data_IF_599908688650
#
_entry.id   IF_599908688650
#
_cell.length_a   1.000
_cell.length_b   1.000
_cell.length_c   1.000
_cell.angle_alpha   90.00
_cell.angle_beta   90.00
_cell.angle_gamma   90.00
#
_symmetry.space_group_name_H-M   'P 1'
#
loop_
_entity.id
_entity.type
_entity.pdbx_description
1 polymer ?
#
# COMPACT_ATOMS: atom_id res chain seq x y z
N UNK A 1 -2.46 -2.71 -15.96
CA UNK A 1 -0.84 -3.57 -15.61
C UNK A 1 -1.64 -4.53 -14.91
N UNK A 2 -0.69 -5.59 -15.18
CA UNK A 2 -1.51 -7.11 -14.12
C UNK A 2 0.05 -8.08 -13.95
N UNK A 3 0.15 -9.01 -13.35
CA UNK A 3 1.34 -9.66 -12.61
C UNK A 3 2.58 -9.91 -13.82
N UNK A 4 1.56 -10.82 -14.76
CA UNK A 4 1.95 -11.25 -15.87
C UNK A 4 3.22 -10.63 -17.03
N UNK A 5 2.44 -9.41 -16.92
CA UNK A 5 3.28 -8.46 -17.87
C UNK A 5 5.04 -8.15 -16.86
N UNK A 6 4.66 -7.82 -15.52
CA UNK A 6 5.12 -7.38 -14.48
C UNK A 6 6.75 -8.63 -14.38
N UNK A 7 5.96 -9.66 -14.72
CA UNK A 7 7.13 -10.69 -14.64
C UNK A 7 7.96 -10.93 -16.00
N UNK A 8 7.33 -10.64 -16.93
CA UNK A 8 8.19 -10.75 -18.13
C UNK A 8 9.32 -8.99 -18.20
N UNK A 9 8.51 -8.43 -17.65
CA UNK A 9 9.24 -7.11 -17.49
C UNK A 9 10.41 -7.59 -16.74
N UNK A 10 10.56 -7.90 -15.60
CA UNK A 10 11.13 -8.24 -14.54
C UNK A 10 12.69 -9.74 -15.01
N UNK A 11 12.10 -10.74 -16.20
CA UNK A 11 12.62 -11.32 -16.71
C UNK A 11 13.62 -10.79 -18.00
N UNK A 12 12.96 -9.59 -18.46
CA UNK A 12 13.84 -9.13 -19.26
C UNK A 12 15.03 -8.04 -18.74
N UNK A 13 14.48 -7.80 -17.44
CA UNK A 13 15.47 -6.61 -16.68
C UNK A 13 16.20 -7.63 -16.42
N UNK A 14 16.41 -8.92 -15.72
CA UNK A 14 17.20 -9.79 -15.04
C UNK A 14 18.36 -9.97 -16.55
N UNK A 15 17.56 -10.39 -17.70
CA UNK A 15 19.07 -11.12 -18.69
C UNK A 15 19.37 -9.96 -19.37
N UNK A 16 19.11 -8.54 -18.96
CA UNK A 16 19.88 -7.27 -19.26
C UNK A 16 20.95 -6.87 -18.70
N UNK A 17 21.06 -7.63 -17.46
CA UNK A 17 22.41 -7.35 -16.66
C UNK A 17 22.40 -6.01 -16.34
N UNK A 18 21.54 -5.12 -16.39
CA UNK A 18 21.43 -3.75 -15.88
C UNK A 18 20.84 -3.37 -14.42
N UNK A 19 21.13 -2.01 -14.51
CA UNK A 19 20.55 -1.96 -13.02
C UNK A 19 18.91 -1.57 -13.05
N UNK A 20 17.93 -2.50 -12.23
CA UNK A 20 16.37 -2.31 -12.13
C UNK A 20 16.06 -2.22 -10.99
N UNK A 21 15.66 -0.52 -11.19
CA UNK A 21 14.65 -0.24 -9.56
C UNK A 21 13.56 0.36 -9.75
N UNK A 22 12.59 0.89 -8.94
CA UNK A 22 11.25 1.12 -8.68
C UNK A 22 10.90 2.06 -7.78
N UNK A 23 10.54 3.08 -8.14
CA UNK A 23 10.17 4.40 -7.53
C UNK A 23 9.57 4.48 -6.06
N UNK A 24 9.85 3.72 -5.35
CA UNK A 24 9.03 3.33 -4.46
C UNK A 24 9.74 4.67 -2.89
N UNK A 25 9.52 6.05 -2.82
CA UNK A 25 10.19 7.26 -2.47
C UNK A 25 9.63 7.10 -1.12
N UNK A 26 8.37 6.34 -1.23
CA UNK A 26 7.98 6.48 0.17
C UNK A 26 8.64 5.70 1.38
N UNK A 27 9.69 4.92 0.91
CA UNK A 27 10.52 4.02 1.44
C UNK A 27 11.31 4.57 2.12
N UNK A 28 11.35 5.72 1.55
CA UNK A 28 12.32 6.94 2.29
C UNK A 28 12.32 8.22 3.11
N UNK A 29 10.91 8.24 3.30
CA UNK A 29 10.54 8.45 4.68
C UNK A 29 10.79 7.84 6.14
N UNK A 30 11.65 9.02 6.79
CA UNK A 30 12.07 8.21 7.98
C UNK A 30 11.06 7.20 8.95
N UNK A 31 9.16 7.88 9.07
CA UNK A 31 8.62 7.74 9.66
C UNK A 31 8.45 5.89 9.56
N UNK A 32 8.30 5.88 7.90
CA UNK A 32 7.85 4.21 7.62
C UNK A 32 9.00 3.46 7.64
N UNK A 33 10.51 3.84 6.96
CA UNK A 33 11.75 3.22 7.75
C UNK A 33 11.40 2.62 9.00
N UNK A 34 11.18 3.80 10.02
CA UNK A 34 11.24 3.05 11.26
C UNK A 34 10.47 2.50 11.96
N UNK A 35 8.83 2.12 11.13
CA UNK A 35 7.70 1.17 11.27
C UNK A 35 8.97 -0.06 11.21
N UNK A 36 9.28 -0.02 9.81
CA UNK A 36 9.86 -2.00 9.33
C UNK A 36 10.90 -1.81 9.94
N UNK A 37 11.84 -1.24 10.52
CA UNK A 37 12.68 -1.21 11.65
C UNK A 37 12.52 -2.01 12.77
N UNK A 38 11.28 -1.88 13.66
CA UNK A 38 10.89 -2.15 15.03
C UNK A 38 9.94 -3.52 14.38
N UNK A 39 9.33 -3.37 13.63
CA UNK A 39 8.63 -4.87 13.20
C UNK A 39 10.17 -5.87 12.47
N UNK A 40 10.89 -5.82 12.14
CA UNK A 40 11.95 -6.67 11.87
C UNK A 40 13.04 -6.59 12.89
N UNK A 41 12.87 -5.87 13.76
CA UNK A 41 13.94 -6.24 15.08
C UNK A 41 13.10 -7.28 15.56
N UNK A 42 12.20 -7.89 15.51
CA UNK A 42 11.23 -8.90 16.20
C UNK A 42 10.91 -8.39 17.80
N UNK A 43 11.19 -7.18 18.24
CA UNK A 43 11.61 -7.19 19.68
C UNK A 43 9.93 -6.61 19.72
N UNK A 44 9.20 -6.50 19.41
CA UNK A 44 7.76 -6.42 19.82
C UNK A 44 6.65 -7.59 19.61
N UNK A 45 7.76 -8.56 19.24
CA UNK A 45 6.99 -10.04 19.03
C UNK A 45 6.10 -10.10 17.68
N UNK A 46 5.11 -10.84 17.40
CA UNK A 46 4.87 -11.07 15.77
C UNK A 46 3.53 -10.19 16.07
N UNK A 47 3.03 -9.73 14.54
CA UNK A 47 2.07 -9.04 14.00
C UNK A 47 1.00 -9.60 14.38
N UNK A 48 -0.48 -8.87 14.99
CA UNK A 48 -1.13 -9.61 15.34
C UNK A 48 -2.75 -9.06 14.10
N UNK A 49 -2.24 -7.65 14.24
CA UNK A 49 -3.53 -6.90 13.12
C UNK A 49 -2.96 -5.61 12.74
N UNK A 50 -3.25 -5.71 11.14
CA UNK A 50 -2.70 -4.93 10.54
C UNK A 50 -4.48 -3.83 10.20
N UNK A 51 -4.26 -2.57 10.22
CA UNK A 51 -5.15 -1.72 10.22
C UNK A 51 -5.07 -0.42 9.11
N UNK A 52 -4.98 0.27 8.15
CA UNK A 52 -4.86 0.77 7.42
C UNK A 52 -5.98 1.41 6.95
N UNK A 53 -6.27 2.54 6.78
CA UNK A 53 -7.53 3.51 6.55
C UNK A 53 -6.36 4.92 5.73
N UNK A 54 -6.94 4.77 4.45
CA UNK A 54 -6.04 5.75 3.86
C UNK A 54 -6.78 6.13 2.78
N UNK A 55 -7.64 7.32 2.90
CA UNK A 55 -8.44 8.41 2.75
C UNK A 55 -8.32 9.71 2.15
N UNK A 56 -7.43 10.02 2.43
CA UNK A 56 -6.82 11.80 2.09
C UNK A 56 -6.55 11.62 1.02
N UNK A 57 -7.28 10.74 -0.41
CA UNK A 57 -6.49 10.96 -1.69
C UNK A 57 -7.84 11.75 -2.49
N UNK A 58 -8.79 12.43 -1.69
CA UNK A 58 -9.49 13.26 -2.39
C UNK A 58 -9.42 13.75 -3.46
N UNK A 59 -10.33 13.49 -4.99
CA UNK A 59 -10.24 14.17 -6.39
C UNK A 59 -11.53 14.31 -6.17
N UNK A 60 -11.63 15.52 -7.37
CA UNK A 60 -12.56 16.10 -8.15
C UNK A 60 -12.90 15.34 -9.71
N UNK A 61 -14.65 15.53 -9.48
CA UNK A 61 -14.69 14.87 -10.96
C UNK A 61 -13.46 15.47 -11.78
N UNK A 62 -13.58 16.51 -11.96
CA UNK A 62 -12.21 17.30 -12.97
C UNK A 62 -10.95 16.74 -13.36
N UNK A 63 -10.25 16.01 -11.60
CA UNK A 63 -9.28 15.63 -11.99
C UNK A 63 -9.57 14.38 -12.82
N UNK A 64 -10.62 13.36 -13.19
CA UNK A 64 -11.36 12.06 -13.86
C UNK A 64 -10.80 12.42 -14.97
N UNK A 65 -11.80 14.11 -15.24
CA UNK A 65 -12.43 14.37 -16.88
C UNK A 65 -10.89 14.63 -17.76
N UNK A 66 -9.42 14.99 -16.73
CA UNK A 66 -8.50 15.35 -17.65
C UNK A 66 -7.68 14.82 -18.45
N UNK A 67 -7.79 13.44 -18.73
CA UNK A 67 -7.21 12.43 -19.61
C UNK A 67 -8.43 11.77 -20.19
N UNK A 68 -8.25 11.34 -21.26
CA UNK A 68 -8.75 10.35 -22.04
C UNK A 68 -8.70 8.78 -21.34
N UNK A 69 -7.57 8.54 -20.72
CA UNK A 69 -7.03 6.86 -20.23
C UNK A 69 -7.34 6.89 -18.97
N UNK A 70 -7.48 7.94 -18.24
CA UNK A 70 -8.19 8.01 -17.24
C UNK A 70 -9.08 7.43 -16.37
N UNK A 71 -8.93 6.79 -15.12
CA UNK A 71 -10.15 6.27 -14.72
C UNK A 71 -11.08 5.21 -15.97
N UNK A 72 -10.41 4.47 -16.94
CA UNK A 72 -10.35 3.74 -17.59
C UNK A 72 -10.03 2.27 -17.48
N UNK A 73 -11.40 1.54 -17.78
CA UNK A 73 -10.78 -0.30 -17.68
C UNK A 73 -9.16 -0.48 -18.69
N UNK A 74 -9.78 0.12 -19.76
CA UNK A 74 -8.68 -0.15 -21.33
C UNK A 74 -7.59 0.54 -20.84
N UNK A 75 -7.54 2.09 -20.45
CA UNK A 75 -6.78 3.29 -20.65
C UNK A 75 -5.54 2.82 -18.78
N UNK A 76 -6.46 3.22 -18.47
CA UNK A 76 -5.61 2.81 -16.67
C UNK A 76 -5.43 1.14 -16.24
N UNK A 77 -6.63 0.54 -16.30
CA UNK A 77 -6.45 -0.76 -15.95
C UNK A 77 -7.28 -0.97 -14.32
N UNK A 78 -7.66 0.19 -13.62
CA UNK A 78 -7.98 -0.01 -12.22
C UNK A 78 -7.91 1.88 -11.75
N UNK A 79 -8.13 2.20 -10.77
CA UNK A 79 -8.61 3.42 -10.14
C UNK A 79 -7.51 3.82 -8.96
N UNK A 80 -7.74 4.08 -7.91
CA UNK A 80 -7.56 4.05 -6.45
C UNK A 80 -6.57 3.42 -6.10
N UNK A 81 -6.63 1.92 -6.30
CA UNK A 81 -5.66 0.79 -6.23
C UNK A 81 -4.19 1.34 -7.06
N UNK A 82 -4.85 1.31 -8.50
CA UNK A 82 -3.33 1.51 -9.25
C UNK A 82 -2.99 2.54 -9.49
N UNK A 83 -3.64 4.24 -9.32
CA UNK A 83 -3.51 5.25 -8.98
C UNK A 83 -2.87 6.08 -8.18
N UNK A 84 -3.56 6.02 -7.11
CA UNK A 84 -3.42 6.85 -5.34
C UNK A 84 -2.53 5.85 -4.80
N UNK A 85 -2.60 4.55 -4.46
CA UNK A 85 -2.30 3.30 -3.53
C UNK A 85 -1.32 2.56 -3.62
N UNK A 86 -0.68 3.09 -5.02
CA UNK A 86 0.53 1.82 -4.81
C UNK A 86 1.68 2.15 -4.06
N UNK A 87 2.23 2.99 -3.38
CA UNK A 87 2.90 3.07 -2.46
C UNK A 87 2.34 2.58 -0.98
N UNK A 88 1.39 2.94 -1.19
CA UNK A 88 0.41 2.54 0.18
C UNK A 88 0.51 0.92 0.38
N UNK A 89 0.00 0.27 -0.82
CA UNK A 89 0.20 -1.46 -1.00
C UNK A 89 1.65 -1.80 -0.73
N UNK A 90 2.94 -1.01 -1.37
CA UNK A 90 3.76 -1.45 -0.93
C UNK A 90 4.65 -1.33 0.18
N UNK A 91 4.20 -0.21 1.14
CA UNK A 91 4.53 0.11 2.27
C UNK A 91 3.69 -0.76 3.37
N UNK A 92 2.78 -1.36 2.66
CA UNK A 92 1.90 -2.44 3.26
C UNK A 92 2.68 -3.89 3.36
N UNK A 93 3.24 -4.04 2.04
CA UNK A 93 3.00 -5.35 2.25
C UNK A 93 4.72 -5.35 2.42
N UNK A 94 6.09 -4.35 2.11
CA UNK A 94 6.94 -4.15 2.66
C UNK A 94 6.94 -3.97 4.29
N UNK A 95 6.30 -3.40 5.16
CA UNK A 95 5.98 -3.75 6.82
C UNK A 95 5.98 -4.53 7.16
N UNK A 96 4.29 -5.18 6.54
CA UNK A 96 3.90 -6.30 7.47
C UNK A 96 4.13 -7.65 6.67
N UNK A 97 4.69 -7.70 5.77
CA UNK A 97 5.18 -8.80 4.72
C UNK A 97 3.52 -9.27 3.47
N UNK A 98 3.57 -9.87 3.06
CA UNK A 98 2.63 -10.39 1.98
C UNK A 98 1.62 -10.57 2.54
N UNK A 99 0.14 -10.56 2.30
CA UNK A 99 -0.75 -11.14 3.07
C UNK A 99 -0.92 -12.37 1.77
N UNK A 100 -1.74 -13.72 2.28
CA UNK A 100 -2.05 -14.94 1.81
C UNK A 100 -3.42 -15.39 1.44
N UNK A 101 -4.31 -14.19 2.04
CA UNK A 101 -5.47 -14.25 1.56
C UNK A 101 -6.29 -12.75 1.43
N UNK A 102 -7.05 -12.05 0.76
CA UNK A 102 -7.63 -11.39 0.11
C UNK A 102 -9.04 -11.59 -0.04
N UNK A 103 -10.07 -11.13 1.07
CA UNK A 103 -11.50 -10.55 0.49
C UNK A 103 -11.51 -8.73 0.61
N UNK A 104 -12.09 -8.38 -0.74
CA UNK A 104 -12.23 -6.99 -0.75
C UNK A 104 -13.52 -6.85 -1.76
N UNK A 105 -13.96 -5.61 -1.29
CA UNK A 105 -15.07 -5.06 -2.10
C UNK A 105 -14.72 -4.09 -2.65
N UNK A 106 -14.19 -3.42 -4.05
CA UNK A 106 -14.10 -2.73 -4.98
C UNK A 106 -15.73 -1.86 -5.66
N UNK A 107 -15.81 -0.66 -5.16
CA UNK A 107 -16.93 -0.03 -5.89
C UNK A 107 -16.50 0.76 -7.00
N UNK A 108 -16.74 0.43 -8.50
CA UNK A 108 -16.43 1.50 -9.63
C UNK A 108 -17.19 2.73 -9.57
N UNK A 109 -16.77 3.81 -9.65
CA UNK A 109 -17.80 4.54 -9.76
C UNK A 109 -18.83 5.18 -9.03
N UNK A 110 -18.43 4.67 -7.59
CA UNK A 110 -19.55 4.89 -6.75
C UNK A 110 -20.05 6.22 -5.98
N UNK A 111 -18.59 7.09 -6.50
CA UNK A 111 -18.26 8.28 -5.98
C UNK A 111 -18.41 9.36 -7.11
N UNK A 112 -18.13 8.86 -8.08
CA UNK A 112 -17.70 9.47 -9.40
C UNK A 112 -17.92 8.97 -10.79
N UNK A 113 -18.33 9.76 -11.71
CA UNK A 113 -18.78 8.98 -12.86
C UNK A 113 -17.05 8.44 -13.92
N UNK A 114 -16.55 7.24 -12.93
CA UNK A 114 -16.05 6.79 -13.79
C UNK A 114 -16.08 5.32 -13.61
N UNK A 115 -15.81 4.47 -14.46
CA UNK A 115 -15.60 2.66 -15.01
C UNK A 115 -14.95 2.20 -13.49
N UNK A 116 -14.05 2.35 -13.05
CA UNK A 116 -12.78 2.07 -12.28
C UNK A 116 -13.00 2.35 -10.73
N UNK A 117 -12.83 1.58 -9.85
CA UNK A 117 -12.80 1.70 -8.70
C UNK A 117 -12.41 3.36 -7.90
N UNK A 118 -13.35 3.74 -7.25
CA UNK A 118 -12.83 4.93 -6.08
C UNK A 118 -13.24 4.32 -4.47
N UNK A 119 -13.41 3.16 -4.10
CA UNK A 119 -13.71 3.12 -2.79
C UNK A 119 -13.24 1.79 -2.83
N UNK A 120 -12.58 1.44 -2.00
CA UNK A 120 -12.29 -0.23 -1.72
C UNK A 120 -11.91 -0.60 -0.10
N UNK A 121 -12.71 -1.50 0.47
CA UNK A 121 -12.69 -2.27 1.68
C UNK A 121 -11.68 -3.49 1.31
N UNK A 122 -10.87 -3.44 1.89
CA UNK A 122 -10.00 -4.99 1.82
C UNK A 122 -10.03 -6.21 3.07
N UNK A 123 -10.32 -7.41 3.74
CA UNK A 123 -9.73 -7.85 4.85
C UNK A 123 -9.06 -8.90 4.26
N UNK A 124 -7.43 -8.89 4.90
CA UNK A 124 -6.66 -9.34 4.67
C UNK A 124 -5.71 -10.41 5.88
N UNK A 125 -5.83 -11.76 5.24
CA UNK A 125 -5.15 -12.71 6.10
C UNK A 125 -3.51 -12.95 5.88
N UNK A 126 -2.86 -12.99 6.84
CA UNK A 126 -1.54 -13.45 6.67
C UNK A 126 -0.99 -14.53 7.38
N UNK A 127 0.76 -15.22 6.84
CA UNK A 127 1.08 -16.21 7.24
C UNK A 127 0.67 -16.83 9.04
N UNK A 128 1.11 -15.97 9.42
CA UNK A 128 1.03 -16.32 11.00
C UNK A 128 0.06 -16.03 11.42
N UNK A 129 -1.36 -16.09 10.97
CA UNK A 129 -2.63 -16.02 11.07
C UNK A 129 -2.78 -14.33 11.55
N UNK A 130 -2.23 -13.48 11.62
CA UNK A 130 -2.71 -11.97 11.85
C UNK A 130 -3.56 -11.80 10.60
N UNK A 131 -4.58 -10.71 11.17
CA UNK A 131 -5.20 -10.37 10.15
C UNK A 131 -5.68 -8.70 10.00
N UNK A 132 -6.13 -8.23 8.79
CA UNK A 132 -5.86 -6.57 8.27
C UNK A 132 -6.63 -6.52 7.85
N UNK A 133 -7.09 -5.03 7.58
CA UNK A 133 -7.88 -4.02 7.10
C UNK A 133 -7.41 -3.60 6.51
N UNK A 134 -8.05 -3.22 4.73
CA UNK A 134 -7.29 -2.09 3.93
C UNK A 134 -8.26 -1.30 3.91
N UNK A 135 -8.41 -0.21 3.59
CA UNK A 135 -9.50 1.09 3.30
C UNK A 135 -9.26 1.85 2.62
N UNK A 136 -9.83 2.72 1.34
CA UNK A 136 -9.16 3.62 0.78
C UNK A 136 -10.67 4.06 -0.02
N UNK A 137 -10.48 5.19 -0.33
CA UNK A 137 -11.28 6.23 -0.90
C UNK A 137 -10.65 7.52 -1.81
N UNK A 138 -11.10 7.46 -2.33
CA UNK A 138 -10.87 8.97 -3.38
C UNK A 138 -11.81 10.28 -2.93
N UNK A 139 -12.87 9.96 -2.39
CA UNK A 139 -14.20 11.10 -1.95
C UNK A 139 -14.24 11.43 -0.48
N UNK A 140 -13.47 10.82 0.14
CA UNK A 140 -13.77 11.15 1.62
C UNK A 140 -13.18 12.79 1.95
N UNK A 141 -13.70 13.51 2.50
CA UNK A 141 -13.48 14.85 2.96
C UNK A 141 -14.47 15.03 4.18
N UNK A 142 -13.29 15.22 5.30
CA UNK A 142 -12.18 15.06 5.31
C UNK A 142 -11.83 13.92 5.17
N UNK A 143 -10.43 12.95 4.68
CA UNK A 143 -10.03 12.06 4.27
C UNK A 143 -9.41 11.57 5.50
N UNK A 144 -8.37 10.71 6.01
CA UNK A 144 -7.41 10.08 6.51
C UNK A 144 -6.54 9.21 5.93
N UNK A 145 -5.16 9.56 7.18
CA UNK A 145 -3.89 8.18 6.65
C UNK A 145 -3.67 7.53 8.08
N UNK A 146 -4.70 6.30 8.51
CA UNK A 146 -4.15 6.20 9.68
C UNK A 146 -3.82 4.44 9.54
N UNK A 147 -2.64 4.27 9.92
CA UNK A 147 -1.83 3.06 9.89
C UNK A 147 -1.56 2.39 11.23
N UNK A 148 -2.28 1.58 11.42
CA UNK A 148 -2.36 0.93 12.89
C UNK A 148 -1.45 -0.43 13.21
N UNK A 149 -0.50 -0.96 13.64
CA UNK A 149 0.39 -2.65 13.54
C UNK A 149 -0.03 -2.99 14.89
N UNK A 150 -0.89 -3.68 14.98
CA UNK A 150 -0.92 -4.55 16.64
C UNK A 150 0.41 -5.54 16.56
N UNK A 151 0.95 -5.83 17.52
CA UNK A 151 2.08 -6.95 17.86
C UNK A 151 1.30 -7.64 19.00
N UNK A 152 2.21 -8.13 19.40
CA UNK A 152 2.08 -9.24 20.57
C UNK A 152 3.03 -8.70 21.91
N UNK A 153 3.77 -7.64 22.17
CA UNK A 153 3.96 -6.65 23.16
C UNK A 153 3.67 -4.93 22.93
N UNK A 154 2.86 -4.72 21.92
CA UNK A 154 2.48 -3.36 21.61
C UNK A 154 1.57 -2.91 20.32
N UNK A 155 1.82 -2.17 20.13
CA UNK A 155 1.32 -0.97 18.86
C UNK A 155 2.02 0.03 18.60
N UNK A 156 2.05 -0.02 17.01
CA UNK A 156 2.32 1.34 16.39
C UNK A 156 1.07 1.38 15.47
N UNK A 157 0.87 3.02 15.49
CA UNK A 157 0.41 4.06 15.13
C UNK A 157 0.70 4.90 14.48
N UNK A 158 0.50 5.49 13.21
CA UNK A 158 1.15 6.32 12.51
C UNK A 158 0.05 7.20 11.68
N UNK A 159 -0.25 8.29 12.10
CA UNK A 159 -1.50 9.10 12.00
C UNK A 159 -0.85 10.25 11.19
N UNK A 160 -1.34 10.49 10.12
CA UNK A 160 -0.61 11.93 9.46
C UNK A 160 0.69 12.27 9.24
N UNK A 161 1.66 11.06 9.53
CA UNK A 161 2.83 11.09 9.14
C UNK A 161 3.42 11.29 10.86
N UNK A 162 2.65 10.53 12.03
CA UNK A 162 3.09 10.92 13.26
C UNK A 162 2.94 9.53 13.63
N UNK A 163 4.07 9.47 14.02
CA UNK A 163 4.35 7.47 15.02
C UNK A 163 4.23 8.06 16.32
N UNK A 164 3.62 7.28 16.50
CA UNK A 164 3.31 6.61 17.95
C UNK A 164 3.56 5.06 18.33
N UNK A 165 4.22 4.93 19.28
CA UNK A 165 4.37 3.75 19.95
C UNK A 165 4.07 3.49 21.48
N UNK A 166 3.18 2.63 21.80
CA UNK A 166 2.86 1.84 22.99
C UNK A 166 3.26 0.46 23.03
N UNK A 167 4.16 0.16 23.89
CA UNK A 167 4.75 -0.87 24.33
C UNK A 167 4.57 -1.55 25.86
N UNK A 168 4.25 -2.75 25.82
CA UNK A 168 3.39 -3.63 26.61
C UNK A 168 4.94 -4.22 27.62
N UNK A 169 4.90 -4.17 28.77
CA UNK A 169 5.53 -4.64 29.91
C UNK A 169 6.02 -5.87 29.42
N UNK A 170 5.10 -6.49 29.57
CA UNK A 170 5.02 -8.54 29.32
C UNK A 170 4.01 -8.51 27.57
N UNK A 171 4.31 -9.94 27.04
CA UNK A 171 3.83 -10.12 25.89
C UNK A 171 2.74 -10.08 26.60
N UNK A 172 1.37 -9.97 25.39
CA UNK A 172 0.04 -10.16 25.46
C UNK A 172 -0.02 -11.77 25.77
N UNK A 173 0.14 -12.28 24.91
CA UNK A 173 0.16 -13.93 25.06
C UNK A 173 0.70 -14.66 26.07
N UNK A 174 2.02 -14.23 26.63
CA UNK A 174 2.37 -14.59 27.79
C UNK A 174 1.30 -14.56 28.74
N UNK A 175 0.69 -13.05 29.23
CA UNK A 175 0.23 -12.67 30.05
C UNK A 175 -1.13 -13.22 29.87
N UNK A 176 -1.89 -13.42 28.67
CA UNK A 176 -3.08 -13.73 28.72
C UNK A 176 -2.99 -15.49 29.21
N UNK A 177 -2.66 -16.26 28.72
CA UNK A 177 -2.29 -17.90 29.59
C UNK A 177 -1.83 -17.61 31.21
N UNK A 178 -1.07 -16.14 31.89
CA UNK A 178 -1.01 -16.90 32.83
C UNK A 178 -1.41 -15.99 34.16
N UNK A 179 -2.52 -14.63 33.56
CA UNK A 179 -3.48 -14.19 34.53
C UNK A 179 -4.28 -15.10 35.03
N UNK A 180 -4.57 -14.41 35.99
CA UNK A 180 -5.66 -14.78 37.34
C UNK A 180 -6.66 -14.42 37.20
N UNK A 181 -6.91 -13.31 36.98
CA UNK A 181 -8.11 -12.39 37.17
C UNK A 181 -8.39 -12.52 35.59
N UNK A 182 -9.78 -12.52 35.32
CA UNK A 182 -10.46 -12.65 34.10
C UNK A 182 -10.53 -11.26 33.29
N UNK A 183 -10.34 -10.12 34.34
CA UNK A 183 -10.38 -9.02 33.55
C UNK A 183 -8.57 -8.33 33.34
N UNK A 184 -7.81 -8.88 33.66
CA UNK A 184 -6.26 -8.61 33.94
C UNK A 184 -5.97 -7.91 32.55
N UNK A 185 -5.21 -6.37 32.12
CA UNK A 185 -5.05 -6.13 31.04
C UNK A 185 -3.70 -6.53 31.41
N UNK A 186 -2.64 -6.36 30.21
CA UNK A 186 -1.43 -6.04 30.43
C UNK A 186 -0.42 -4.95 30.59
N UNK A 187 -0.08 -4.01 31.47
CA UNK A 187 0.22 -2.48 31.49
C UNK A 187 1.66 -2.60 30.54
N UNK A 188 1.66 -1.36 30.22
CA UNK A 188 2.86 -0.50 29.47
C UNK A 188 2.48 0.91 29.60
N UNK A 189 3.21 1.59 28.39
CA UNK A 189 3.83 2.74 28.34
C UNK A 189 3.78 3.11 27.16
N UNK A 190 3.48 4.60 26.59
CA UNK A 190 4.02 5.35 25.44
C UNK A 190 5.52 4.82 25.25
N UNK A 191 6.02 4.52 24.24
CA UNK A 191 7.60 4.48 23.71
C UNK A 191 7.86 5.60 22.92
N UNK A 192 8.97 6.80 23.20
CA UNK A 192 9.72 7.52 22.93
C UNK A 192 9.92 7.02 21.05
N UNK A 193 9.80 7.19 20.31
CA UNK A 193 10.18 7.04 19.21
C UNK A 193 11.42 8.22 18.36
N UNK A 194 12.55 7.92 18.47
CA UNK A 194 13.19 8.41 17.59
C UNK A 194 13.18 8.70 15.92
N UNK A 195 13.32 9.28 15.34
CA UNK A 195 13.83 9.24 13.80
C UNK A 195 15.10 10.27 13.25
N UNK A 196 15.02 9.82 12.08
CA UNK A 196 16.47 10.72 11.99
C UNK A 196 15.94 12.15 10.94
N UNK A 197 14.62 12.06 11.23
CA UNK A 197 13.82 13.14 10.29
C UNK A 197 14.00 13.61 8.62
N UNK A 198 14.56 12.51 8.14
CA UNK A 198 15.17 12.65 6.80
C UNK A 198 13.46 12.25 5.80
N UNK A 199 13.18 12.73 5.01
CA UNK A 199 12.26 12.51 4.16
C UNK A 199 12.86 12.68 3.08
N UNK A 200 13.81 12.17 1.83
CA UNK A 200 14.39 12.82 0.67
C UNK A 200 13.53 12.54 -0.45
N UNK A 201 12.54 11.72 -0.37
CA UNK A 201 11.26 10.88 -1.54
C UNK A 201 12.22 10.67 -2.62
N UNK A 202 11.70 11.39 -3.68
CA UNK A 202 12.57 11.14 -5.10
C UNK A 202 13.76 11.27 -4.60
N UNK A 203 14.27 12.45 -4.77
CA UNK A 203 16.05 12.61 -4.65
C UNK A 203 16.54 11.56 -3.83
N UNK A 204 16.02 10.45 -2.43
CA UNK A 204 16.34 9.58 -2.06
C UNK A 204 16.52 8.16 -2.82
N UNK A 205 16.08 8.15 -3.64
CA UNK A 205 16.15 7.07 -4.27
C UNK A 205 16.60 7.38 -5.86
N UNK A 206 16.61 8.66 -6.40
CA UNK A 206 17.58 8.41 -7.04
C UNK A 206 19.09 8.37 -7.20
N UNK A 207 19.21 9.00 -5.50
CA UNK A 207 20.42 9.20 -5.07
C UNK A 207 21.22 7.55 -4.85
N UNK A 208 20.44 6.63 -3.83
CA UNK A 208 20.86 5.45 -4.46
C UNK A 208 20.70 4.54 -5.22
N UNK A 209 20.14 5.24 -6.08
CA UNK A 209 20.27 4.53 -7.86
C UNK A 209 21.88 4.88 -8.03
N UNK A 210 22.08 6.12 -8.29
CA UNK A 210 23.30 6.18 -8.73
C UNK A 210 24.64 5.98 -7.96
N UNK A 211 24.23 5.39 -6.47
CA UNK A 211 25.37 5.02 -5.63
C UNK A 211 25.65 3.63 -5.48
N UNK A 212 24.21 3.19 -6.26
CA UNK A 212 24.08 1.53 -6.77
C UNK A 212 25.27 1.23 -7.66
N UNK A 213 25.33 2.14 -8.57
CA UNK A 213 26.07 1.97 -10.28
C UNK A 213 27.10 2.20 -9.92
N UNK A 214 27.56 3.11 -9.31
CA UNK A 214 28.56 3.57 -9.14
C UNK A 214 29.64 2.79 -7.78
N UNK A 215 28.70 2.64 -6.80
CA UNK A 215 29.80 1.70 -5.96
C UNK A 215 29.05 0.48 -5.29
N UNK A 216 28.00 -0.05 -5.78
CA UNK A 216 27.51 -1.32 -5.68
C UNK A 216 26.32 -0.71 -4.09
N UNK A 217 25.96 -0.05 -3.78
CA UNK A 217 25.23 0.44 -2.37
C UNK A 217 23.91 0.00 -2.79
N UNK A 218 23.23 -0.43 -1.59
CA UNK A 218 21.84 -1.05 -1.61
C UNK A 218 20.62 -0.22 -2.85
N UNK A 219 19.95 -0.33 -3.34
CA UNK A 219 18.70 -0.02 -3.52
C UNK A 219 17.61 0.22 -1.93
N UNK A 220 17.38 1.33 -2.59
CA UNK A 220 15.84 1.80 -1.68
C UNK A 220 14.65 0.50 -2.26
N UNK A 221 14.34 0.20 -3.53
CA UNK A 221 13.68 -0.54 -4.16
C UNK A 221 14.13 -1.29 -5.15
N UNK A 222 14.23 -2.65 -5.50
CA UNK A 222 14.88 -3.43 -6.30
C UNK A 222 13.69 -3.36 -7.34
N UNK A 223 13.92 -3.41 -8.50
CA UNK A 223 12.33 -3.21 -9.45
C UNK A 223 11.42 -4.59 -9.43
N UNK A 224 12.43 -5.52 -9.93
CA UNK A 224 11.75 -6.78 -9.20
C UNK A 224 10.43 -7.07 -7.78
N UNK A 225 10.94 -6.00 -6.89
CA UNK A 225 9.85 -5.87 -5.75
C UNK A 225 8.70 -5.23 -6.15
N UNK A 226 8.42 -4.78 -7.56
CA UNK A 226 7.25 -3.47 -7.43
C UNK A 226 5.90 -4.88 -7.81
N UNK A 227 6.13 -6.08 -8.17
CA UNK A 227 5.06 -7.36 -8.53
C UNK A 227 4.56 -7.24 -6.99
N UNK A 228 5.08 -7.14 -5.92
CA UNK A 228 4.26 -7.63 -4.73
C UNK A 228 2.93 -6.54 -4.02
N UNK A 229 3.30 -5.27 -4.58
CA UNK A 229 1.94 -4.09 -4.35
C UNK A 229 1.23 -4.26 -5.55
N UNK A 230 1.71 -4.58 -6.81
CA UNK A 230 0.50 -4.62 -7.65
C UNK A 230 -0.09 -6.20 -7.50
N UNK A 231 0.74 -7.22 -6.91
CA UNK A 231 -0.04 -8.43 -6.84
C UNK A 231 -1.60 -8.59 -6.05
N UNK A 232 -1.31 -7.70 -4.85
CA UNK A 232 -2.12 -7.32 -3.87
C UNK A 232 -3.53 -6.25 -4.53
N UNK A 233 -3.37 -5.53 -5.67
CA UNK A 233 -4.29 -4.62 -5.87
C UNK A 233 -4.97 -5.96 -6.69
N UNK A 234 -4.21 -6.58 -7.49
CA UNK A 234 -4.75 -7.51 -9.00
C UNK A 234 -5.86 -9.01 -7.72
N UNK A 235 -5.25 -8.84 -6.52
CA UNK A 235 -5.69 -9.63 -5.91
C UNK A 235 -7.28 -9.43 -5.16
N UNK A 236 -7.22 -8.27 -4.92
CA UNK A 236 -8.58 -7.13 -4.44
C UNK A 236 -9.30 -6.90 -5.37
N UNK A 237 -8.97 -6.29 -6.78
CA UNK A 237 -9.77 -6.72 -7.71
C UNK A 237 -10.49 -7.89 -8.01
N UNK A 238 -9.43 -8.79 -8.63
CA UNK A 238 -10.73 -10.42 -8.55
C UNK A 238 -11.14 -10.82 -7.40
N UNK A 239 -11.04 -10.73 -6.66
CA UNK A 239 -11.66 -10.74 -5.27
C UNK A 239 -13.26 -9.86 -5.21
N UNK A 240 -12.92 -9.14 -5.44
CA UNK A 240 -14.28 -8.28 -5.93
C UNK A 240 -15.05 -8.46 -7.10
N UNK A 241 -14.24 -8.43 -7.95
CA UNK A 241 -14.99 -9.33 -9.40
C UNK A 241 -15.38 -10.52 -9.26
N UNK A 242 -15.14 -11.25 -8.55
CA UNK A 242 -15.40 -13.19 -8.30
C UNK A 242 -16.07 -13.49 -7.01
N UNK A 243 -16.54 -12.45 -6.03
CA UNK A 243 -17.54 -12.16 -5.17
C UNK A 243 -16.75 -13.32 -4.25
N UNK A 244 -15.33 -14.00 -4.13
CA UNK A 244 -14.66 -14.63 -3.12
C UNK A 244 -13.03 -13.83 -2.31
N UNK A 245 -12.98 -14.94 -1.48
CA UNK A 245 -11.60 -14.68 -0.95
C UNK A 245 -10.85 -15.77 -2.45
N UNK A 246 -9.73 -14.54 -2.25
CA UNK A 246 -8.68 -15.00 -2.97
C UNK A 246 -7.45 -15.68 -2.77
N UNK A 247 -6.75 -16.87 -2.71
CA UNK A 247 -5.32 -16.86 -2.15
C UNK A 247 -4.31 -15.96 -3.09
N UNK A 248 -2.89 -15.71 -2.19
CA UNK A 248 -1.76 -14.84 -3.00
C UNK A 248 -1.00 -16.21 -2.87
N UNK A 249 -0.32 -16.80 -3.90
CA UNK A 249 -0.35 -15.85 -5.06
C UNK A 249 -1.43 -16.50 -6.16
N UNK A 250 -2.18 -16.08 -6.82
CA UNK A 250 -4.05 -15.96 -7.12
C UNK A 250 -3.33 -16.57 -9.10
N UNK A 251 -4.69 -17.29 -9.83
CA UNK A 251 -4.63 -17.24 -10.77
C UNK A 251 -4.69 -16.32 -11.76
N UNK A 252 -3.52 -15.87 -12.30
CA UNK A 252 -3.41 -14.52 -13.42
C UNK A 252 -4.04 -14.47 -14.55
N UNK A 253 -4.41 -15.70 -14.63
CA UNK A 253 -4.97 -15.63 -16.29
C UNK A 253 -6.58 -15.88 -16.12
N UNK A 254 -7.05 -16.11 -15.16
CA UNK A 254 -8.38 -15.94 -14.46
C UNK A 254 -8.61 -14.11 -14.29
N UNK A 255 -7.62 -13.64 -13.88
CA UNK A 255 -7.57 -11.93 -14.00
C UNK A 255 -7.43 -10.83 -14.61
N UNK A 256 -6.81 -11.98 -15.93
CA UNK A 256 -6.42 -11.43 -16.91
C UNK A 256 -7.69 -11.35 -17.87
N UNK A 257 -8.62 -12.40 -17.96
CA UNK A 257 -9.61 -13.03 -18.67
C UNK A 257 -10.84 -11.73 -17.85
N UNK A 258 -10.83 -11.69 -16.70
CA UNK A 258 -12.03 -10.35 -16.09
C UNK A 258 -11.70 -9.46 -16.05
N UNK A 259 -10.37 -8.81 -16.79
CA UNK A 259 -9.93 -7.74 -16.92
C UNK A 259 -10.33 -7.15 -18.50
N UNK A 260 -9.81 -8.04 -19.00
CA UNK A 260 -10.14 -8.06 -20.55
C UNK A 260 -11.85 -7.74 -20.68
N UNK A 261 -12.75 -8.55 -20.25
CA UNK A 261 -13.82 -8.50 -19.93
C UNK A 261 -14.20 -6.88 -20.05
N UNK A 262 -13.62 -6.29 -18.77
CA UNK A 262 -13.72 -4.99 -18.28
C UNK A 262 -13.19 -3.95 -19.31
N UNK A 263 -12.14 -4.09 -19.74
CA UNK A 263 -11.79 -3.83 -21.45
C UNK A 263 -12.33 -3.54 -22.19
N UNK A 264 -13.17 -4.47 -22.79
CA UNK A 264 -13.62 -4.54 -23.47
C UNK A 264 -15.52 -3.92 -23.79
N UNK A 265 -15.46 -3.13 -22.26
CA UNK A 265 -16.47 -2.56 -22.19
C UNK A 265 -16.33 -1.07 -21.67
N UNK A 266 -15.61 -0.91 -21.62
CA UNK A 266 -14.57 0.01 -21.79
C UNK A 266 -15.15 1.47 -22.58
N UNK A 267 -15.62 2.74 -21.91
CA UNK A 267 -16.15 3.56 -22.98
C UNK A 267 -14.72 4.65 -23.34
N UNK A 268 -15.30 4.82 -24.25
CA UNK A 268 -14.28 6.42 -24.90
C UNK A 268 -14.82 7.98 -24.04
N UNK A 269 -13.92 8.06 -23.88
CA UNK A 269 -14.55 9.58 -22.83
C UNK A 269 -14.51 10.44 -24.01
N UNK A 270 -15.83 11.16 -24.25
CA UNK A 270 -15.61 11.99 -25.18
C UNK A 270 -15.45 13.49 -24.86
N UNK A 271 -15.43 13.90 -23.36
CA UNK A 271 -15.24 15.21 -23.42
C UNK A 271 -14.03 15.22 -22.32
N UNK A 272 -12.83 15.14 -22.53
CA UNK A 272 -12.01 15.52 -21.96
C UNK A 272 -11.36 17.18 -21.82
N UNK A 273 -11.26 17.28 -20.27
CA UNK A 273 -10.58 19.05 -20.13
C UNK A 273 -9.43 18.68 -20.35
N UNK A 274 -8.79 19.80 -21.36
CA UNK A 274 -7.35 19.64 -20.46
C UNK A 274 -6.90 20.72 -19.57
N UNK A 275 -6.55 20.16 -18.16
CA UNK A 275 -6.94 20.69 -17.08
C UNK A 275 -5.15 20.70 -16.48
N UNK A 276 -4.74 21.92 -16.51
CA UNK A 276 -3.06 21.93 -15.44
C UNK A 276 -3.79 21.50 -13.92
N UNK A 277 -3.15 20.56 -13.48
CA UNK A 277 -3.11 20.67 -11.76
C UNK A 277 -2.01 21.27 -11.19
N UNK A 278 -1.62 21.73 -10.06
CA UNK A 278 -1.40 21.94 -9.09
C UNK A 278 -0.76 20.41 -8.19
N UNK A 279 0.37 19.96 -8.18
CA UNK A 279 1.15 18.62 -7.49
C UNK A 279 1.45 19.13 -6.53
N UNK A 280 2.12 20.10 -6.49
CA UNK A 280 2.15 20.51 -4.92
C UNK A 280 1.66 20.00 -3.84
N UNK A 281 2.21 18.94 -3.26
CA UNK A 281 1.14 18.19 -1.75
C UNK A 281 0.52 16.74 -2.57
N UNK A 282 0.72 16.27 -3.28
CA UNK A 282 0.09 14.84 -4.09
C UNK A 282 1.14 13.98 -3.88
N UNK A 283 2.36 14.07 -3.14
CA UNK A 283 3.61 13.46 -2.60
C UNK A 283 4.35 13.65 -2.22
N UNK A 284 4.35 15.45 -1.90
CA UNK A 284 5.31 15.85 -0.69
C UNK A 284 4.81 16.11 0.68
N UNK A 285 5.61 16.04 1.28
CA UNK A 285 6.11 16.74 2.48
C UNK A 285 5.53 18.02 2.25
N UNK A 286 4.82 18.95 2.65
CA UNK A 286 4.87 19.91 3.07
C UNK A 286 5.73 20.12 3.64
N UNK A 287 7.06 20.57 3.28
CA UNK A 287 8.62 21.24 3.79
C UNK A 287 7.77 22.18 4.77
N UNK A 288 7.26 22.41 5.83
CA UNK A 288 7.17 22.80 6.98
C UNK A 288 8.37 23.66 7.55
N UNK A 289 8.18 25.18 6.63
CA UNK A 289 9.88 25.94 6.96
C UNK A 289 9.42 26.21 8.56
#
# INVERSE_FOLDING_TARGET
MYTKQVREMNEAAAASNKTFAIMFNQRTNCVYRKMKEIVDSGKMGQIKRVNWIITNWYRTQAYYDSGSWRATWDGEGGGVLLNQCPHNLDLLQWICGLPVKVRAFCHNGKWHDIEVEDDVTAYLEFENGATGVFVTSTADAPGKNRFEILLEKGCLLCEDEKLTCYELDVNEREHCFSAKEGFATPSGHEAEIETDGQNPQHMGVMRAFAAHILHGEPLVAAGEEGIRGLMLSNAMHLSSWTESTVQIPFDEERFLEQLNERRASSRIKKNVVEATFDTEGTYGSKIRE
#
